data_IF_102345562138
#
_entry.id   IF_102345562138
#
_cell.length_a   1.000
_cell.length_b   1.000
_cell.length_c   1.000
_cell.angle_alpha   90.00
_cell.angle_beta   90.00
_cell.angle_gamma   90.00
#
_symmetry.space_group_name_H-M   'P 1'
#
loop_
_entity.id
_entity.type
_entity.pdbx_description
1 polymer ?
#
# COMPACT_ATOMS: atom_id res chain seq x y z
N UNK A 1 10.43 10.34 -2.46
CA UNK A 1 11.91 10.53 -1.73
C UNK A 1 12.88 9.68 -2.39
N UNK A 2 14.14 10.52 -3.09
CA UNK A 2 14.89 9.52 -3.60
C UNK A 2 15.92 9.80 -2.82
N UNK A 3 16.93 8.93 -1.97
CA UNK A 3 18.23 9.34 -1.80
C UNK A 3 19.54 7.92 -2.03
N UNK A 4 20.67 8.73 -2.99
CA UNK A 4 21.52 7.93 -3.40
C UNK A 4 22.42 8.43 -3.16
N UNK A 5 23.57 7.10 -2.35
CA UNK A 5 24.41 7.52 -1.81
C UNK A 5 25.61 7.11 -2.59
N UNK A 6 26.17 7.81 -3.29
CA UNK A 6 27.74 7.34 -4.01
C UNK A 6 28.82 6.81 -2.90
N UNK A 7 28.71 5.66 -1.88
CA UNK A 7 29.94 5.44 -1.47
C UNK A 7 31.60 5.01 -2.44
N UNK A 8 32.42 6.33 -1.59
CA UNK A 8 33.70 6.17 -2.47
C UNK A 8 34.21 4.89 -2.42
N UNK A 9 34.84 4.09 -3.87
CA UNK A 9 35.40 2.86 -3.83
C UNK A 9 36.96 2.80 -3.47
N UNK A 10 37.09 2.54 -2.09
CA UNK A 10 38.58 2.42 -1.19
C UNK A 10 39.12 1.23 -2.15
N UNK A 11 40.14 1.69 -2.82
CA UNK A 11 40.83 0.50 -3.62
C UNK A 11 41.72 0.15 -2.65
N UNK A 12 42.06 -0.42 -1.49
CA UNK A 12 42.69 -1.16 -1.20
C UNK A 12 42.83 -2.44 -0.49
N UNK A 13 43.51 -3.49 -1.06
CA UNK A 13 43.71 -4.65 -0.47
C UNK A 13 42.56 -5.57 0.39
N UNK A 14 42.88 -6.90 0.27
CA UNK A 14 42.20 -7.68 1.21
C UNK A 14 41.17 -7.67 1.92
N UNK A 15 40.51 -8.49 0.98
CA UNK A 15 38.49 -8.46 1.18
C UNK A 15 38.24 -8.18 2.58
N UNK A 16 37.77 -7.53 3.71
CA UNK A 16 37.04 -7.99 4.37
C UNK A 16 35.37 -7.23 4.03
N UNK A 17 34.29 -8.10 3.74
CA UNK A 17 32.76 -7.38 3.55
C UNK A 17 32.71 -6.75 4.66
N UNK A 18 32.83 -5.96 4.77
CA UNK A 18 32.43 -4.71 6.16
C UNK A 18 30.91 -4.76 5.74
N UNK A 19 30.49 -5.89 6.66
CA UNK A 19 28.99 -5.79 6.81
C UNK A 19 28.58 -4.39 7.21
N UNK A 20 27.25 -3.96 6.31
CA UNK A 20 26.72 -3.10 6.81
C UNK A 20 25.79 -3.09 7.95
N UNK A 21 25.65 -2.44 8.53
CA UNK A 21 24.92 -2.56 10.22
C UNK A 21 23.34 -2.34 9.37
N UNK A 22 22.23 -3.59 10.00
CA UNK A 22 21.25 -3.20 8.96
C UNK A 22 20.52 -2.30 9.67
N UNK A 23 20.67 -1.25 10.59
CA UNK A 23 20.63 0.38 11.06
C UNK A 23 20.73 0.84 10.27
N UNK A 24 21.53 1.01 8.96
CA UNK A 24 21.69 2.11 8.06
C UNK A 24 20.98 1.10 6.60
N UNK A 25 19.99 0.75 6.62
CA UNK A 25 18.59 0.31 5.40
C UNK A 25 17.56 1.60 5.84
N UNK A 26 17.16 1.75 4.39
CA UNK A 26 16.01 2.77 4.62
C UNK A 26 14.90 2.31 5.62
N UNK A 27 13.99 3.26 5.60
CA UNK A 27 13.49 2.84 7.09
C UNK A 27 11.72 2.37 5.75
N UNK A 28 11.79 2.57 4.90
CA UNK A 28 10.60 1.94 4.02
C UNK A 28 11.24 0.28 3.24
N UNK A 29 12.27 0.09 3.76
CA UNK A 29 12.54 -1.53 3.29
C UNK A 29 12.27 -2.37 4.72
N UNK A 30 12.44 -1.80 6.22
CA UNK A 30 11.76 -2.18 7.39
C UNK A 30 10.29 -2.47 7.04
N UNK A 31 9.58 -1.47 6.88
CA UNK A 31 7.96 -0.98 6.74
C UNK A 31 7.66 -2.74 5.46
N UNK A 32 8.17 -2.60 4.44
CA UNK A 32 8.35 -3.27 3.68
C UNK A 32 8.54 -5.00 4.17
N UNK A 33 9.63 -5.26 5.00
CA UNK A 33 9.54 -6.32 5.02
C UNK A 33 8.65 -6.77 6.74
N UNK A 34 8.58 -5.85 7.60
CA UNK A 34 7.36 -6.23 8.54
C UNK A 34 6.14 -6.77 7.38
N UNK A 35 5.07 -5.87 6.77
CA UNK A 35 4.16 -6.33 5.98
C UNK A 35 4.43 -7.86 5.71
N UNK A 36 5.58 -8.08 4.64
CA UNK A 36 5.81 -9.27 3.73
C UNK A 36 5.70 -10.31 4.65
N UNK A 37 6.13 -9.91 5.94
CA UNK A 37 6.40 -10.97 7.06
C UNK A 37 4.98 -11.33 7.57
N UNK A 38 4.27 -10.77 7.74
CA UNK A 38 3.36 -10.53 8.70
C UNK A 38 2.02 -11.16 7.81
N UNK A 39 2.28 -10.65 6.28
CA UNK A 39 1.72 -11.53 5.52
C UNK A 39 1.92 -13.29 4.91
N UNK A 40 2.95 -13.23 5.37
CA UNK A 40 3.90 -14.41 4.81
C UNK A 40 3.45 -15.55 6.56
N UNK A 41 2.71 -15.49 7.23
CA UNK A 41 2.73 -15.98 8.40
C UNK A 41 1.13 -16.18 8.61
N UNK A 42 0.11 -16.00 7.87
CA UNK A 42 -1.13 -16.28 7.59
C UNK A 42 -1.35 -17.64 7.41
N UNK A 43 -2.09 -17.80 7.90
CA UNK A 43 -2.63 -19.66 7.39
C UNK A 43 -3.69 -19.11 6.30
N UNK A 44 -4.02 -20.54 5.76
CA UNK A 44 -5.48 -20.38 4.87
C UNK A 44 -6.70 -20.14 5.62
N UNK A 45 -7.66 -18.97 4.71
CA UNK A 45 -8.41 -18.70 5.17
C UNK A 45 -8.59 -17.33 6.65
N UNK A 46 -7.06 -17.03 7.40
CA UNK A 46 -6.97 -15.83 7.92
C UNK A 46 -7.56 -14.77 7.71
N UNK A 47 -7.35 -13.47 8.85
CA UNK A 47 -7.95 -12.45 8.12
C UNK A 47 -6.75 -11.05 8.85
N UNK A 48 -5.91 -10.36 8.38
CA UNK A 48 -5.08 -9.23 8.70
C UNK A 48 -5.30 -8.33 8.60
N UNK A 49 -5.72 -6.92 9.24
CA UNK A 49 -5.99 -5.70 8.58
C UNK A 49 -4.73 -5.10 8.75
N UNK A 50 -3.96 -4.13 8.17
CA UNK A 50 -2.89 -3.67 7.97
C UNK A 50 -2.99 -2.08 7.73
N UNK A 51 -2.75 -1.16 8.71
CA UNK A 51 -3.07 0.41 8.38
C UNK A 51 -1.77 1.02 8.17
N UNK A 52 -1.86 1.98 7.00
CA UNK A 52 -0.84 2.80 6.43
C UNK A 52 0.24 1.64 6.15
N UNK A 53 0.05 1.01 5.37
CA UNK A 53 1.33 -0.01 4.35
C UNK A 53 2.22 0.32 3.78
N UNK A 54 1.55 1.90 3.36
CA UNK A 54 2.24 2.70 2.12
C UNK A 54 3.58 3.86 3.37
N UNK A 55 3.81 3.61 4.38
CA UNK A 55 4.45 4.59 5.01
C UNK A 55 5.94 4.27 4.98
N UNK A 56 7.17 5.28 4.59
CA UNK A 56 7.82 5.31 4.28
C UNK A 56 8.28 4.92 3.12
N UNK A 57 7.27 4.52 2.35
CA UNK A 57 7.46 3.36 0.80
C UNK A 57 7.39 4.81 -0.07
N UNK A 58 8.12 4.12 -1.22
CA UNK A 58 8.37 5.10 -2.67
C UNK A 58 7.37 4.57 -3.12
N UNK A 59 6.39 5.49 -3.73
CA UNK A 59 5.34 4.71 -4.85
C UNK A 59 5.46 3.66 -5.48
N UNK A 60 6.64 3.18 -6.22
CA UNK A 60 6.90 2.25 -6.69
C UNK A 60 6.94 1.01 -5.87
N UNK A 61 7.40 0.36 -4.77
CA UNK A 61 7.33 -0.02 -3.61
C UNK A 61 6.46 -0.56 -2.83
N UNK A 62 5.47 0.53 -2.71
CA UNK A 62 3.67 0.36 -2.52
C UNK A 62 3.20 -0.61 -3.90
N UNK A 63 3.31 -0.13 -4.96
CA UNK A 63 2.59 -1.35 -5.88
C UNK A 63 3.33 -2.56 -5.77
N UNK A 64 4.68 -2.81 -5.41
CA UNK A 64 5.30 -3.67 -5.65
C UNK A 64 4.74 -5.14 -4.24
N UNK A 65 4.73 -4.49 -3.22
CA UNK A 65 4.18 -4.41 -1.83
C UNK A 65 2.70 -5.16 -2.67
N UNK A 66 1.89 -4.34 -3.14
CA UNK A 66 0.31 -4.54 -3.24
C UNK A 66 0.21 -6.02 -4.10
N UNK A 67 1.65 -6.12 -4.80
CA UNK A 67 1.16 -7.25 -5.77
C UNK A 67 1.28 -8.09 -5.38
N UNK A 68 2.85 -8.36 -4.00
CA UNK A 68 2.90 -9.73 -3.83
C UNK A 68 2.01 -9.89 -2.16
N UNK A 69 1.32 -9.07 -2.18
CA UNK A 69 -0.27 -9.20 -0.96
C UNK A 69 -1.03 -9.98 -1.25
N UNK A 70 -1.32 -9.16 -2.86
CA UNK A 70 -2.80 -9.83 -3.47
C UNK A 70 -2.45 -11.40 -3.91
N UNK A 71 -1.03 -11.69 -4.36
CA UNK A 71 -1.01 -12.57 -4.87
C UNK A 71 -1.02 -14.22 -3.94
N UNK A 72 -0.45 -13.62 -2.66
CA UNK A 72 -0.16 -14.15 -1.47
C UNK A 72 -1.80 -14.55 -0.84
N UNK A 73 -2.66 -13.60 -0.75
CA UNK A 73 -4.13 -13.75 -0.27
C UNK A 73 -4.93 -14.53 -1.32
N UNK A 74 -4.56 -14.69 -2.43
CA UNK A 74 -5.17 -15.09 -3.57
C UNK A 74 -5.11 -16.79 -3.31
N UNK A 75 -3.22 -17.49 -3.15
CA UNK A 75 -2.96 -18.82 -2.95
C UNK A 75 -3.34 -19.14 -1.40
N UNK A 76 -3.40 -18.41 -0.25
CA UNK A 76 -3.84 -18.54 0.81
C UNK A 76 -5.52 -18.70 0.91
N UNK A 77 -6.46 -17.72 0.18
CA UNK A 77 -7.30 -17.98 0.12
C UNK A 77 -7.75 -16.67 1.85
N UNK A 78 -6.90 -16.19 1.97
CA UNK A 78 -6.84 -15.25 3.31
C UNK A 78 -7.44 -13.65 2.91
N UNK A 79 -7.57 -13.19 3.78
CA UNK A 79 -8.58 -12.34 3.50
C UNK A 79 -7.89 -10.23 4.23
N UNK A 80 -7.22 -9.48 3.62
CA UNK A 80 -6.24 -8.81 3.86
C UNK A 80 -6.80 -7.60 3.63
N UNK A 81 -7.13 -6.63 4.58
CA UNK A 81 -7.83 -5.33 4.97
C UNK A 81 -6.41 -4.83 4.93
N UNK A 82 -6.86 -3.39 4.27
CA UNK A 82 -5.66 -2.33 3.61
C UNK A 82 -6.59 -0.82 4.33
N UNK A 83 -6.34 -0.50 5.49
CA UNK A 83 -6.59 1.32 5.66
C UNK A 83 -5.61 2.02 4.99
N UNK A 84 -5.74 3.15 3.97
CA UNK A 84 -4.82 3.76 3.35
C UNK A 84 -5.45 5.23 3.15
N UNK A 85 -4.68 5.95 3.35
CA UNK A 85 -4.05 7.20 2.79
C UNK A 85 -3.70 8.20 1.33
N UNK A 86 -3.02 6.19 0.31
CA UNK A 86 -2.25 6.53 -0.69
C UNK A 86 -3.07 6.75 -2.05
N UNK A 87 -3.13 7.96 -2.62
CA UNK A 87 -3.40 7.55 -3.85
C UNK A 87 -2.96 6.72 -4.67
N UNK A 88 -1.56 6.41 -4.93
CA UNK A 88 -1.41 5.56 -5.12
C UNK A 88 -1.41 4.12 -4.98
N UNK A 89 -1.93 3.68 -3.56
CA UNK A 89 -2.51 2.38 -3.51
C UNK A 89 -3.75 2.28 -3.83
N UNK A 90 -4.90 3.46 -4.02
CA UNK A 90 -6.34 3.59 -4.15
C UNK A 90 -6.35 3.35 -5.52
N UNK A 91 -5.31 3.94 -6.43
CA UNK A 91 -5.17 3.73 -7.81
C UNK A 91 -5.09 2.16 -8.51
N UNK A 92 -4.25 1.26 -7.52
CA UNK A 92 -3.90 -0.06 -7.89
C UNK A 92 -5.58 -1.19 -7.89
N UNK A 93 -6.58 -0.05 -7.33
CA UNK A 93 -7.90 -0.91 -7.24
C UNK A 93 -8.58 -0.57 -8.83
N UNK A 94 -8.19 0.58 -9.48
CA UNK A 94 -8.94 0.76 -10.17
C UNK A 94 -9.82 -0.13 -11.35
N UNK A 95 -9.87 -0.85 -11.80
CA UNK A 95 -10.13 -1.89 -12.29
C UNK A 95 -11.47 -2.91 -11.29
N UNK A 96 -10.70 -3.05 -10.18
CA UNK A 96 -12.26 -3.43 -9.11
C UNK A 96 -12.29 -2.52 -8.08
N UNK A 97 -13.30 -1.68 -8.06
CA UNK A 97 -13.50 -0.46 -7.44
C UNK A 97 -14.49 -1.08 -6.33
N UNK A 98 -14.47 -2.47 -6.44
CA UNK A 98 -15.92 -2.88 -5.71
C UNK A 98 -15.34 -3.61 -4.40
N UNK A 99 -13.87 -3.85 -4.13
CA UNK A 99 -12.72 -3.75 -3.64
C UNK A 99 -12.29 -2.52 -2.88
N UNK A 100 -12.98 -1.39 -3.08
CA UNK A 100 -12.62 0.06 -2.29
C UNK A 100 -13.99 0.32 -1.22
N UNK A 101 -13.43 0.89 0.10
CA UNK A 101 -14.63 0.89 0.85
C UNK A 101 -14.21 2.37 1.78
N UNK A 102 -15.46 2.85 1.13
CA UNK A 102 -15.06 4.60 1.33
C UNK A 102 -15.79 4.61 2.79
N UNK A 103 -15.40 5.61 3.17
CA UNK A 103 -16.32 6.09 5.20
C UNK A 103 -16.75 7.66 4.38
N UNK A 104 -17.94 7.48 3.52
CA UNK A 104 -18.66 8.90 2.98
C UNK A 104 -19.86 9.24 4.05
N UNK A 105 -19.12 10.65 4.46
CA UNK A 105 -20.78 11.66 5.18
C UNK A 105 -21.91 11.52 5.02
N UNK A 106 -22.67 11.07 5.91
CA UNK A 106 -24.27 11.37 5.65
C UNK A 106 -25.11 10.11 5.13
N UNK A 107 -24.05 9.03 5.31
CA UNK A 107 -24.87 7.75 4.54
C UNK A 107 -24.85 7.12 5.85
N UNK A 108 -25.42 6.04 5.53
CA UNK A 108 -26.57 5.45 7.32
C UNK A 108 -25.36 3.72 7.46
N UNK A 109 -24.95 3.39 6.36
CA UNK A 109 -24.21 2.34 6.53
C UNK A 109 -23.01 2.96 5.69
N UNK A 110 -21.85 2.65 6.65
CA UNK A 110 -20.36 2.40 6.39
C UNK A 110 -20.05 1.52 7.01
N UNK A 111 -18.58 0.99 6.02
CA UNK A 111 -18.23 1.51 5.23
C UNK A 111 -18.89 0.76 3.93
N UNK A 112 -19.00 1.77 3.09
CA UNK A 112 -19.83 1.40 1.92
C UNK A 112 -18.92 1.07 0.56
N UNK A 113 -19.09 -0.10 -0.56
CA UNK A 113 -17.85 -0.32 -1.68
C UNK A 113 -18.09 1.18 -2.65
N UNK A 114 -17.23 1.58 -3.14
CA UNK A 114 -16.59 2.61 -3.86
C UNK A 114 -17.69 2.63 -5.57
N UNK A 115 -17.85 1.29 -5.89
CA UNK A 115 -18.55 1.42 -6.80
C UNK A 115 -20.45 1.29 -6.44
N UNK A 116 -20.36 1.46 -4.84
CA UNK A 116 -22.12 1.79 -4.29
C UNK A 116 -21.94 3.04 -4.38
N UNK A 117 -21.14 3.78 -4.34
CA UNK A 117 -21.30 5.31 -4.58
C UNK A 117 -20.88 6.32 -5.32
N UNK A 118 -20.92 5.46 -6.73
CA UNK A 118 -20.64 6.07 -7.72
C UNK A 118 -20.70 5.15 -8.82
N UNK A 119 -21.10 5.38 -9.79
CA UNK A 119 -21.25 4.38 -11.11
C UNK A 119 -19.80 3.96 -11.95
N UNK A 120 -19.77 2.60 -11.83
CA UNK A 120 -18.44 2.08 -12.31
C UNK A 120 -17.64 2.79 -14.25
N UNK A 121 -18.85 2.97 -14.56
CA UNK A 121 -18.75 3.30 -16.16
C UNK A 121 -18.17 5.03 -15.68
N UNK A 122 -18.39 5.60 -14.87
CA UNK A 122 -17.93 6.99 -14.42
C UNK A 122 -16.69 6.75 -14.00
N UNK A 123 -16.23 5.82 -13.08
CA UNK A 123 -15.13 5.83 -12.27
C UNK A 123 -13.67 4.99 -13.39
N UNK A 124 -14.39 4.66 -14.19
CA UNK A 124 -13.39 4.02 -14.72
C UNK A 124 -12.38 5.40 -16.17
N UNK A 125 -13.16 6.46 -16.31
CA UNK A 125 -12.66 7.69 -17.08
C UNK A 125 -11.34 8.53 -15.94
N UNK A 126 -11.55 8.23 -14.51
CA UNK A 126 -10.74 9.15 -14.00
C UNK A 126 -9.50 8.20 -13.47
N UNK A 127 -8.79 8.86 -12.78
CA UNK A 127 -7.63 8.29 -11.60
C UNK A 127 -8.08 8.33 -10.13
N UNK A 128 -8.54 7.42 -9.50
CA UNK A 128 -9.10 6.88 -8.30
C UNK A 128 -8.40 7.60 -7.19
N UNK A 129 -7.50 7.86 -7.21
CA UNK A 129 -6.00 7.93 -6.33
C UNK A 129 -6.08 9.88 -6.85
N UNK A 130 -6.34 10.21 -7.93
CA UNK A 130 -6.81 11.62 -8.32
C UNK A 130 -8.34 12.38 -7.66
N UNK A 131 -9.32 11.44 -8.17
CA UNK A 131 -10.46 11.55 -7.01
C UNK A 131 -10.20 11.88 -5.80
N UNK A 132 -9.79 10.49 -5.32
CA UNK A 132 -9.26 11.18 -3.77
C UNK A 132 -8.65 11.73 -3.17
N UNK A 133 -7.36 12.22 -3.84
CA UNK A 133 -7.13 13.78 -3.33
C UNK A 133 -7.72 14.71 -3.78
N UNK A 134 -8.65 14.71 -4.69
CA UNK A 134 -9.24 16.01 -4.67
C UNK A 134 -10.37 16.00 -4.13
N UNK A 135 -10.91 15.21 -2.74
CA UNK A 135 -11.97 14.89 -1.83
C UNK A 135 -13.19 14.77 -2.62
N UNK A 136 -13.32 13.50 -3.66
CA UNK A 136 -14.73 13.82 -4.43
C UNK A 136 -15.20 12.78 -3.77
N UNK A 137 -14.45 11.95 -2.87
CA UNK A 137 -14.90 10.73 -1.92
C UNK A 137 -14.04 10.75 -0.76
N UNK A 138 -14.58 10.13 0.13
CA UNK A 138 -14.04 10.00 1.65
C UNK A 138 -13.45 10.80 2.07
N UNK A 139 -14.10 12.25 1.64
CA UNK A 139 -13.45 13.55 2.35
C UNK A 139 -13.56 13.82 4.24
N UNK A 140 -12.55 14.36 4.59
CA UNK A 140 -12.59 14.09 6.10
C UNK A 140 -13.89 15.23 6.52
N UNK A 141 -14.52 15.11 7.53
CA UNK A 141 -15.59 15.88 7.76
C UNK A 141 -14.96 17.08 8.33
N UNK A 142 -14.62 18.51 8.07
CA UNK A 142 -14.30 19.18 8.51
C UNK A 142 -15.59 19.92 8.86
N UNK A 143 -15.38 20.01 10.47
CA UNK A 143 -16.38 21.11 11.39
C UNK A 143 -15.67 22.49 11.31
#
# INVERSE_FOLDING_TARGET
MWAVTLKRADNHGAGHLELLSAGLAPDGWFVALLHLTAVASMDPGDVIAIDEPENALHPHAIKALLELVRDWSTQQRATILLATHSPVLIDAFRECPEQLYVMEPGHAILPMALSELRERTWLNHFSLGDLYAHDEFGAPHVR
#
